data_IF_869320616547
#
_entry.id   IF_869320616547
#
_cell.length_a   1.000
_cell.length_b   1.000
_cell.length_c   1.000
_cell.angle_alpha   90.00
_cell.angle_beta   90.00
_cell.angle_gamma   90.00
#
_symmetry.space_group_name_H-M   'P 1'
#
loop_
_entity.id
_entity.type
_entity.pdbx_description
1 polymer ?
#
# COMPACT_ATOMS: atom_id res chain seq x y z
N UNK A 1 -9.48 -30.66 -59.68
CA UNK A 1 -8.65 -30.70 -58.44
C UNK A 1 -8.27 -29.47 -58.21
N UNK A 2 -8.32 -28.20 -57.57
CA UNK A 2 -7.70 -27.50 -57.67
C UNK A 2 -6.30 -27.57 -56.57
N UNK A 3 -5.20 -26.53 -57.69
CA UNK A 3 -3.74 -26.74 -56.74
C UNK A 3 -3.55 -25.88 -55.70
N UNK A 4 -4.17 -24.98 -55.80
CA UNK A 4 -4.36 -24.12 -54.15
C UNK A 4 -4.99 -25.15 -52.99
N UNK A 5 -5.92 -26.18 -53.66
CA UNK A 5 -7.19 -27.33 -52.38
C UNK A 5 -5.76 -28.16 -51.75
N UNK A 6 -4.94 -28.78 -52.80
CA UNK A 6 -4.08 -29.69 -52.55
C UNK A 6 -2.60 -29.13 -51.60
N UNK A 7 -2.48 -27.67 -52.18
CA UNK A 7 -1.52 -27.09 -51.30
C UNK A 7 -1.64 -27.20 -49.39
N UNK A 8 -3.29 -26.66 -49.45
CA UNK A 8 -3.44 -26.36 -48.27
C UNK A 8 -3.80 -27.39 -47.51
N UNK A 9 -4.28 -28.64 -48.05
CA UNK A 9 -3.81 -30.51 -47.43
C UNK A 9 -2.91 -30.35 -46.74
N UNK A 10 -1.49 -30.26 -47.57
CA UNK A 10 -0.29 -31.31 -47.69
C UNK A 10 0.36 -29.38 -46.50
N UNK A 11 0.06 -28.48 -46.28
CA UNK A 11 0.17 -27.99 -45.33
C UNK A 11 0.03 -28.18 -43.68
N UNK A 12 -1.45 -28.51 -44.05
CA UNK A 12 -2.11 -28.85 -42.79
C UNK A 12 -1.51 -30.56 -42.74
N UNK A 13 -1.15 -31.29 -43.34
CA UNK A 13 -0.63 -32.59 -42.79
C UNK A 13 0.89 -32.60 -42.32
N UNK A 14 1.57 -31.25 -42.83
CA UNK A 14 2.92 -30.87 -42.53
C UNK A 14 2.50 -30.42 -40.85
N UNK A 15 1.90 -29.54 -40.69
CA UNK A 15 1.89 -28.90 -39.34
C UNK A 15 1.24 -29.58 -37.96
N UNK A 16 0.33 -30.71 -38.84
CA UNK A 16 -0.05 -32.11 -37.66
C UNK A 16 1.72 -32.72 -37.52
N UNK A 17 1.82 -32.71 -38.59
CA UNK A 17 3.28 -34.00 -38.08
C UNK A 17 3.17 -35.34 -38.44
N UNK A 18 1.74 -35.16 -39.10
CA UNK A 18 1.52 -36.60 -40.00
C UNK A 18 2.29 -37.07 -41.06
N UNK A 19 3.16 -36.82 -42.05
CA UNK A 19 4.13 -36.72 -42.56
C UNK A 19 5.72 -37.47 -42.24
N UNK A 20 5.93 -38.47 -43.23
CA UNK A 20 6.74 -39.31 -42.82
C UNK A 20 8.25 -38.42 -42.87
N UNK A 21 9.37 -38.88 -42.69
CA UNK A 21 10.65 -37.74 -42.48
C UNK A 21 10.98 -37.37 -43.65
N UNK A 22 10.91 -38.26 -44.72
CA UNK A 22 11.50 -37.63 -46.11
C UNK A 22 10.37 -36.92 -46.60
N UNK A 23 9.90 -36.70 -46.85
CA UNK A 23 8.41 -35.81 -46.82
C UNK A 23 8.28 -34.49 -46.22
N UNK A 24 8.93 -34.77 -45.15
CA UNK A 24 8.78 -33.61 -43.79
C UNK A 24 10.16 -32.48 -44.13
N UNK A 25 11.50 -33.03 -44.54
CA UNK A 25 12.46 -32.58 -44.98
C UNK A 25 12.24 -32.00 -46.48
N UNK A 26 11.73 -32.45 -47.38
CA UNK A 26 11.25 -31.83 -48.73
C UNK A 26 10.57 -30.66 -48.30
N UNK A 27 9.05 -30.91 -47.46
CA UNK A 27 8.66 -29.75 -47.42
C UNK A 27 9.06 -28.77 -46.65
N UNK A 28 9.77 -28.95 -45.72
CA UNK A 28 10.80 -27.94 -44.70
C UNK A 28 11.70 -27.32 -45.65
N UNK A 29 12.45 -27.78 -46.85
CA UNK A 29 13.24 -27.20 -47.85
C UNK A 29 12.23 -26.28 -48.69
N UNK A 30 10.86 -26.50 -49.26
CA UNK A 30 10.13 -25.58 -49.63
C UNK A 30 9.53 -24.52 -49.11
N UNK A 31 9.49 -24.61 -47.62
CA UNK A 31 8.91 -23.53 -46.71
C UNK A 31 10.18 -22.73 -46.65
N UNK A 32 11.22 -22.83 -47.42
CA UNK A 32 12.44 -21.58 -47.21
C UNK A 32 12.29 -21.05 -48.16
N UNK A 33 11.72 -21.34 -49.73
CA UNK A 33 12.08 -20.75 -50.85
C UNK A 33 9.95 -20.27 -51.70
N UNK A 34 9.36 -21.10 -50.85
CA UNK A 34 7.61 -20.98 -51.67
C UNK A 34 6.66 -19.79 -50.86
N UNK A 35 7.04 -18.72 -50.52
CA UNK A 35 6.34 -18.08 -49.77
C UNK A 35 4.41 -18.57 -49.56
N UNK A 36 3.83 -18.55 -50.94
CA UNK A 36 2.60 -19.52 -51.27
C UNK A 36 2.30 -20.21 -49.94
N UNK A 37 3.45 -21.13 -50.16
CA UNK A 37 2.88 -22.37 -49.13
C UNK A 37 3.08 -21.97 -47.65
N UNK A 38 4.14 -20.90 -47.27
CA UNK A 38 4.42 -20.29 -46.18
C UNK A 38 3.34 -19.96 -45.37
N UNK A 39 2.62 -19.29 -45.97
CA UNK A 39 0.95 -18.52 -45.61
C UNK A 39 0.38 -19.72 -45.28
N UNK A 40 0.35 -20.44 -45.94
CA UNK A 40 -0.85 -21.84 -46.00
C UNK A 40 -0.44 -22.54 -44.71
N UNK A 41 1.02 -22.71 -44.39
CA UNK A 41 1.20 -23.34 -43.12
C UNK A 41 1.41 -22.26 -41.71
N UNK A 42 1.49 -21.20 -42.39
CA UNK A 42 1.94 -20.29 -40.61
C UNK A 42 -0.06 -20.25 -40.37
N UNK A 43 -0.92 -20.21 -41.36
CA UNK A 43 -2.52 -20.37 -41.25
C UNK A 43 -3.25 -21.68 -40.41
N UNK A 44 -2.69 -22.24 -40.67
CA UNK A 44 -2.28 -23.75 -39.86
C UNK A 44 -2.46 -23.28 -38.11
N UNK A 45 -0.86 -23.46 -38.44
CA UNK A 45 -0.32 -23.38 -37.01
C UNK A 45 -1.38 -22.37 -36.37
N UNK A 46 -1.58 -21.04 -36.48
CA UNK A 46 -2.42 -20.43 -36.30
C UNK A 46 -3.28 -20.98 -35.92
N UNK A 47 -4.47 -21.89 -36.72
CA UNK A 47 -5.22 -22.35 -36.21
C UNK A 47 -5.24 -23.28 -35.19
N UNK A 48 -3.82 -23.74 -34.90
CA UNK A 48 -4.22 -25.12 -34.13
C UNK A 48 -3.10 -24.32 -32.67
N UNK A 49 -2.86 -23.36 -32.53
CA UNK A 49 -2.20 -22.80 -31.79
C UNK A 49 -2.67 -22.67 -29.88
N UNK A 50 -4.39 -23.01 -30.12
CA UNK A 50 -4.97 -23.20 -28.73
C UNK A 50 -5.62 -24.65 -28.84
N UNK A 51 -4.87 -25.73 -29.80
CA UNK A 51 -5.62 -26.71 -29.02
C UNK A 51 -5.07 -27.83 -27.34
N UNK A 52 -4.08 -27.06 -26.95
CA UNK A 52 -3.23 -26.79 -25.85
C UNK A 52 -4.13 -26.37 -24.91
N UNK A 53 -4.98 -25.86 -25.06
CA UNK A 53 -5.75 -24.60 -24.03
C UNK A 53 -6.75 -25.64 -22.78
N UNK A 54 -6.95 -26.88 -23.16
CA UNK A 54 -7.36 -27.70 -22.63
C UNK A 54 -6.88 -28.74 -21.50
N UNK A 55 -5.78 -28.68 -22.07
CA UNK A 55 -4.65 -29.91 -21.36
C UNK A 55 -4.46 -29.43 -20.37
N UNK A 56 -4.00 -30.68 -19.30
CA UNK A 56 -3.59 -29.66 -18.16
C UNK A 56 -1.52 -30.41 -18.16
N UNK A 57 -1.36 -28.74 -17.09
CA UNK A 57 0.40 -28.79 -17.17
C UNK A 57 0.51 -29.90 -16.55
N UNK A 58 1.70 -30.39 -17.17
CA UNK A 58 2.70 -31.81 -16.54
C UNK A 58 4.17 -30.94 -16.32
N UNK A 59 4.29 -30.30 -15.11
CA UNK A 59 5.64 -30.14 -14.86
C UNK A 59 7.03 -30.95 -15.15
N UNK A 60 7.95 -31.06 -16.42
CA UNK A 60 8.78 -31.47 -16.31
C UNK A 60 10.07 -32.04 -15.55
N UNK A 61 10.78 -33.16 -15.33
CA UNK A 61 11.97 -33.26 -14.43
C UNK A 61 13.13 -32.09 -14.65
N UNK A 62 13.32 -31.40 -13.89
CA UNK A 62 14.62 -30.29 -13.79
C UNK A 62 15.81 -30.70 -14.57
N UNK A 63 15.81 -32.37 -14.82
CA UNK A 63 16.95 -32.76 -16.00
C UNK A 63 16.86 -31.92 -17.29
N UNK A 64 15.63 -31.85 -18.08
CA UNK A 64 14.98 -31.65 -19.35
C UNK A 64 15.60 -30.34 -19.03
N UNK A 65 15.31 -29.10 -18.06
CA UNK A 65 15.41 -27.70 -18.21
C UNK A 65 17.14 -27.58 -18.27
N UNK A 66 17.93 -28.21 -17.42
CA UNK A 66 19.13 -28.31 -17.54
C UNK A 66 20.20 -28.90 -18.54
N UNK A 67 19.22 -30.12 -19.43
CA UNK A 67 19.67 -30.27 -20.80
C UNK A 67 19.51 -29.27 -21.93
N UNK A 68 18.21 -28.44 -21.74
CA UNK A 68 17.99 -27.26 -22.87
C UNK A 68 19.18 -25.97 -21.96
N UNK A 69 19.87 -25.85 -21.28
CA UNK A 69 20.62 -24.89 -20.94
C UNK A 69 22.07 -25.05 -21.61
N UNK A 70 22.30 -26.36 -21.40
CA UNK A 70 23.26 -26.93 -21.88
C UNK A 70 23.36 -26.90 -23.14
N UNK A 71 22.71 -27.40 -24.08
CA UNK A 71 22.62 -27.77 -25.51
C UNK A 71 22.77 -25.85 -26.36
N UNK A 72 21.43 -25.04 -25.74
CA UNK A 72 21.85 -23.65 -26.02
C UNK A 72 22.98 -22.81 -25.60
N UNK A 73 24.37 -23.59 -24.95
CA UNK A 73 24.91 -23.22 -24.97
C UNK A 73 24.91 -21.97 -23.61
N UNK A 74 23.94 -21.65 -23.15
CA UNK A 74 23.71 -20.65 -22.22
C UNK A 74 24.45 -20.85 -20.94
N UNK A 75 25.96 -21.16 -20.93
CA UNK A 75 26.88 -20.89 -20.27
C UNK A 75 26.52 -19.55 -19.16
N UNK A 76 25.70 -19.62 -18.15
CA UNK A 76 25.63 -18.98 -17.04
C UNK A 76 27.00 -19.14 -16.13
N UNK A 77 28.27 -18.39 -16.63
CA UNK A 77 29.39 -18.67 -16.32
C UNK A 77 29.21 -18.41 -14.45
N UNK A 78 29.89 -19.27 -13.53
CA UNK A 78 29.79 -19.76 -12.51
C UNK A 78 30.16 -18.37 -11.87
N UNK A 79 29.69 -17.08 -11.39
CA UNK A 79 30.18 -16.29 -10.75
C UNK A 79 31.57 -17.12 -9.11
N UNK A 80 32.78 -17.57 -10.09
CA UNK A 80 33.61 -17.41 -9.44
C UNK A 80 34.02 -16.48 -8.20
N UNK A 81 32.93 -16.72 -6.72
CA UNK A 81 33.36 -15.86 -5.70
C UNK A 81 34.76 -16.13 -5.07
N UNK A 82 35.31 -15.20 -5.39
CA UNK A 82 36.98 -15.43 -4.61
C UNK A 82 36.52 -14.77 -3.79
N UNK A 83 36.45 -15.46 -2.56
CA UNK A 83 36.57 -15.38 -1.17
C UNK A 83 37.63 -14.89 -0.67
N UNK A 84 38.56 -13.77 -1.52
CA UNK A 84 39.89 -13.33 -0.47
C UNK A 84 39.78 -12.32 0.69
N UNK A 85 40.41 -11.85 1.34
CA UNK A 85 40.51 -11.16 2.49
C UNK A 85 39.90 -9.94 2.51
N UNK A 86 38.47 -10.10 1.39
CA UNK A 86 37.19 -8.73 1.32
C UNK A 86 36.41 -9.00 2.72
N UNK A 87 36.64 -10.19 3.48
CA UNK A 87 35.86 -10.39 4.59
C UNK A 87 35.56 -9.37 5.61
N UNK A 88 36.80 -8.78 6.20
CA UNK A 88 36.94 -7.88 6.70
C UNK A 88 36.53 -6.44 6.58
N UNK A 89 36.75 -6.31 4.88
CA UNK A 89 36.44 -4.75 3.77
C UNK A 89 35.06 -4.62 4.18
N UNK A 90 34.12 -6.02 3.64
CA UNK A 90 32.69 -5.98 3.96
C UNK A 90 32.36 -5.30 5.53
N UNK A 91 32.40 -6.43 6.38
CA UNK A 91 32.27 -6.18 7.74
C UNK A 91 32.77 -4.40 8.25
N UNK A 92 33.54 -3.97 7.83
CA UNK A 92 34.17 -2.22 8.29
C UNK A 92 32.70 -1.23 7.17
N UNK A 93 32.00 -2.03 6.07
CA UNK A 93 31.56 -0.58 5.60
C UNK A 93 30.07 -1.55 6.43
N UNK A 94 30.14 -2.74 6.70
CA UNK A 94 28.43 -2.73 7.45
C UNK A 94 28.43 -1.80 8.44
N UNK A 95 30.08 -2.17 9.34
CA UNK A 95 30.03 -1.50 10.93
C UNK A 95 30.12 0.02 10.22
N UNK A 96 29.92 0.81 9.26
CA UNK A 96 30.02 2.01 9.26
C UNK A 96 28.81 2.53 8.87
N UNK A 97 28.06 1.46 8.07
CA UNK A 97 26.70 2.15 7.77
C UNK A 97 25.54 1.79 8.84
N UNK A 98 26.08 0.60 10.12
CA UNK A 98 25.57 1.20 11.16
C UNK A 98 25.62 1.73 11.79
N UNK A 99 26.91 2.81 11.98
CA UNK A 99 27.30 3.60 12.88
C UNK A 99 26.44 5.27 12.55
N UNK A 100 26.89 4.73 10.65
CA UNK A 100 25.92 6.25 10.30
C UNK A 100 23.78 5.99 10.88
N UNK A 101 23.65 4.88 10.55
CA UNK A 101 22.38 4.34 11.18
C UNK A 101 22.33 5.17 13.05
N UNK A 102 23.06 4.26 13.61
CA UNK A 102 22.90 4.71 15.05
C UNK A 102 23.36 6.31 14.92
N UNK A 103 24.20 6.83 14.29
CA UNK A 103 24.34 8.32 14.50
C UNK A 103 23.26 9.03 14.30
N UNK A 104 22.74 8.80 12.68
CA UNK A 104 21.34 9.16 12.02
C UNK A 104 20.07 9.26 13.38
N UNK A 105 19.88 8.26 14.35
CA UNK A 105 18.67 7.98 14.72
C UNK A 105 19.14 8.43 16.32
N UNK A 106 20.63 8.54 16.56
CA UNK A 106 20.64 8.72 18.20
C UNK A 106 21.01 11.01 17.29
N UNK A 107 20.73 11.41 16.75
CA UNK A 107 21.17 12.61 16.13
C UNK A 107 19.66 13.38 15.65
N UNK A 108 19.02 12.42 14.83
CA UNK A 108 17.42 13.02 14.96
C UNK A 108 16.80 12.56 15.69
N UNK A 109 16.19 12.29 16.38
CA UNK A 109 15.23 11.76 17.32
C UNK A 109 14.19 12.55 16.37
N UNK A 110 13.09 11.60 16.70
CA UNK A 110 11.82 12.45 16.19
C UNK A 110 11.89 13.37 16.98
N UNK A 111 11.62 14.73 16.44
CA UNK A 111 11.24 15.47 17.53
C UNK A 111 9.66 15.42 17.71
N UNK A 112 9.39 15.52 19.01
CA UNK A 112 8.01 15.44 19.35
C UNK A 112 7.50 17.16 18.52
N UNK A 113 6.81 16.82 17.33
CA UNK A 113 6.76 18.54 17.12
C UNK A 113 5.53 19.13 18.19
N UNK A 114 6.23 20.60 18.23
CA UNK A 114 5.55 21.37 19.26
C UNK A 114 4.25 21.52 19.65
N UNK A 115 3.70 20.66 20.40
CA UNK A 115 2.10 20.98 20.81
C UNK A 115 2.33 22.12 21.96
N UNK A 116 1.63 22.92 21.35
CA UNK A 116 1.09 24.85 21.93
C UNK A 116 0.16 24.30 22.26
N UNK A 117 -0.10 24.93 24.06
CA UNK A 117 -1.71 24.97 24.01
C UNK A 117 -2.27 25.88 23.80
N UNK A 118 -3.75 25.51 23.02
CA UNK A 118 -4.12 26.60 22.35
C UNK A 118 -5.38 26.90 22.95
N UNK A 119 -6.11 26.10 23.99
CA UNK A 119 -7.44 26.87 24.75
C UNK A 119 -7.78 26.03 26.32
N UNK A 120 -7.92 26.56 27.08
CA UNK A 120 -8.43 25.96 28.10
C UNK A 120 -9.90 25.62 28.47
N UNK A 121 -10.70 24.60 28.43
CA UNK A 121 -12.06 24.53 28.65
C UNK A 121 -12.34 24.14 30.29
N UNK A 122 -12.85 25.47 30.98
CA UNK A 122 -13.49 25.38 32.23
C UNK A 122 -14.70 24.85 32.26
N UNK A 123 -15.25 24.02 33.31
CA UNK A 123 -16.27 23.50 33.75
C UNK A 123 -16.70 24.36 34.78
N UNK A 124 -17.78 23.98 35.20
CA UNK A 124 -18.69 24.38 36.43
C UNK A 124 -18.09 24.41 37.71
N UNK A 125 -17.56 23.41 38.15
CA UNK A 125 -16.43 22.92 38.97
C UNK A 125 -15.33 23.60 39.34
N UNK A 126 -14.61 24.47 40.16
CA UNK A 126 -13.45 24.95 40.08
C UNK A 126 -12.24 24.11 40.57
N UNK A 127 -11.40 23.71 38.64
CA UNK A 127 -10.44 23.30 39.41
C UNK A 127 -10.29 22.13 38.18
N UNK A 128 -11.41 21.79 37.74
CA UNK A 128 -11.65 21.01 36.45
C UNK A 128 -11.75 21.67 34.94
N UNK A 129 -10.78 21.26 34.52
CA UNK A 129 -10.36 21.90 33.23
C UNK A 129 -9.84 20.66 31.87
N UNK A 130 -10.11 21.16 31.24
CA UNK A 130 -9.45 20.47 29.73
C UNK A 130 -8.49 20.86 29.25
N UNK A 131 -7.40 20.74 28.58
CA UNK A 131 -6.23 21.22 28.44
C UNK A 131 -6.12 21.13 27.08
N UNK A 132 -6.49 22.06 25.96
CA UNK A 132 -5.97 21.61 24.29
C UNK A 132 -4.88 22.56 24.03
N UNK A 133 -4.46 21.08 23.04
CA UNK A 133 -2.84 21.60 22.32
C UNK A 133 -2.95 21.37 21.37
N UNK A 134 -2.30 22.07 20.43
CA UNK A 134 -2.26 21.84 18.91
C UNK A 134 -0.94 21.85 18.52
N UNK A 135 -0.72 20.84 17.50
CA UNK A 135 0.18 20.74 16.50
C UNK A 135 -0.02 21.22 15.12
N UNK A 136 0.45 22.73 15.11
CA UNK A 136 -0.12 23.48 13.98
C UNK A 136 0.45 22.78 12.49
N UNK A 137 1.75 22.62 12.41
CA UNK A 137 1.80 21.39 10.70
C UNK A 137 1.04 20.00 10.45
N UNK A 138 0.40 19.42 11.64
CA UNK A 138 -0.46 18.30 11.48
C UNK A 138 -1.82 18.70 11.41
N UNK A 139 -2.55 19.68 11.87
CA UNK A 139 -3.77 19.86 12.27
C UNK A 139 -4.40 19.02 13.26
N UNK A 140 -3.87 18.33 14.25
CA UNK A 140 -3.78 17.47 15.43
C UNK A 140 -4.15 18.36 16.42
N UNK A 141 -5.26 18.32 17.36
CA UNK A 141 -5.24 18.88 18.49
C UNK A 141 -5.23 17.61 19.63
N UNK A 142 -4.80 17.90 20.72
CA UNK A 142 -4.84 17.01 21.39
C UNK A 142 -5.58 17.18 22.85
N UNK A 143 -6.52 16.73 23.86
CA UNK A 143 -6.64 16.91 24.48
C UNK A 143 -6.79 16.14 25.99
N UNK A 144 -6.47 17.15 26.83
CA UNK A 144 -5.67 16.20 28.26
C UNK A 144 -6.62 17.04 29.59
N UNK A 145 -7.06 15.97 30.66
CA UNK A 145 -8.10 16.09 31.17
C UNK A 145 -7.36 16.38 32.41
N UNK A 146 -7.50 17.79 33.35
CA UNK A 146 -7.58 17.98 34.50
C UNK A 146 -7.96 18.16 35.62
N UNK A 147 -7.92 17.11 36.41
CA UNK A 147 -8.72 16.88 37.57
C UNK A 147 -10.36 16.91 36.92
N UNK A 148 -10.14 16.34 35.76
CA UNK A 148 -11.58 15.86 35.51
C UNK A 148 -11.56 14.04 35.52
N UNK A 149 -12.66 13.56 36.13
CA UNK A 149 -12.71 11.85 36.33
C UNK A 149 -13.73 11.52 35.03
N UNK A 150 -13.50 10.32 34.18
CA UNK A 150 -14.07 10.02 33.03
C UNK A 150 -15.15 9.46 33.89
N UNK A 151 -16.18 9.78 33.23
CA UNK A 151 -17.87 9.00 33.89
C UNK A 151 -17.64 7.53 33.29
N UNK A 152 -18.20 6.33 34.13
CA UNK A 152 -18.24 4.75 33.54
C UNK A 152 -19.24 4.46 32.82
N UNK A 153 -20.74 5.27 32.94
CA UNK A 153 -21.79 4.85 32.63
C UNK A 153 -22.31 5.81 31.34
N UNK A 154 -21.28 6.96 30.88
CA UNK A 154 -21.64 7.75 30.16
C UNK A 154 -20.50 8.47 29.26
N UNK A 155 -20.37 9.26 27.95
CA UNK A 155 -19.48 9.80 27.13
C UNK A 155 -19.13 10.84 27.33
N UNK A 156 -17.83 11.59 27.45
CA UNK A 156 -17.58 12.50 27.14
C UNK A 156 -17.22 12.95 25.80
N UNK A 157 -17.50 13.70 25.03
CA UNK A 157 -17.51 14.20 23.55
C UNK A 157 -16.91 15.43 23.49
N UNK A 158 -16.39 15.72 22.78
CA UNK A 158 -15.93 16.71 22.12
C UNK A 158 -15.83 17.74 20.58
N UNK A 159 -16.78 18.79 20.89
CA UNK A 159 -17.39 19.06 20.12
C UNK A 159 -16.59 20.92 19.72
N UNK A 160 -16.30 21.18 17.93
CA UNK A 160 -15.82 22.64 17.83
C UNK A 160 -17.11 23.46 16.96
N UNK A 161 -17.23 24.26 17.38
CA UNK A 161 -18.17 25.40 17.51
C UNK A 161 -17.50 27.02 16.61
N UNK A 162 -17.97 27.22 15.85
CA UNK A 162 -17.23 28.28 15.11
C UNK A 162 -18.29 29.41 14.90
N UNK A 163 -18.18 30.53 15.49
CA UNK A 163 -19.42 31.74 15.22
C UNK A 163 -20.81 31.16 15.92
N UNK A 164 -21.12 31.06 14.85
CA UNK A 164 -23.11 30.70 14.85
C UNK A 164 -23.14 29.46 14.24
N UNK A 165 -21.83 28.71 13.70
CA UNK A 165 -22.20 27.27 13.05
C UNK A 165 -22.56 26.45 13.58
N UNK A 166 -23.19 25.06 13.48
CA UNK A 166 -23.76 24.03 14.65
C UNK A 166 -22.75 23.57 15.04
N UNK A 167 -22.41 22.67 16.07
CA UNK A 167 -21.63 22.14 16.69
C UNK A 167 -20.95 20.59 15.78
N UNK A 168 -19.85 20.74 15.40
CA UNK A 168 -19.69 19.61 14.92
C UNK A 168 -18.55 18.88 16.30
N UNK A 169 -19.27 17.70 15.71
CA UNK A 169 -18.18 16.31 16.85
C UNK A 169 -16.91 16.70 15.90
N UNK A 170 -15.88 16.30 16.98
CA UNK A 170 -14.33 15.66 16.81
C UNK A 170 -14.27 14.51 17.11
N UNK A 171 -15.01 14.18 17.93
CA UNK A 171 -14.73 12.38 18.96
C UNK A 171 -15.21 12.07 20.51
N UNK A 172 -15.21 11.41 20.72
CA UNK A 172 -14.94 11.00 22.13
C UNK A 172 -13.67 11.40 22.95
N UNK A 173 -13.71 11.74 23.80
CA UNK A 173 -12.55 11.56 25.06
C UNK A 173 -13.00 10.57 25.97
N UNK A 174 -11.89 9.82 25.95
CA UNK A 174 -12.13 8.22 26.08
C UNK A 174 -10.87 7.96 27.60
N UNK A 175 -9.84 8.79 27.33
CA UNK A 175 -8.68 8.96 28.52
C UNK A 175 -8.39 10.16 29.08
N UNK A 176 -7.81 9.95 30.50
CA UNK A 176 -7.27 11.29 31.15
C UNK A 176 -6.40 12.04 30.91
N UNK A 177 -5.52 11.38 30.26
CA UNK A 177 -3.95 12.22 29.76
C UNK A 177 -3.86 12.70 28.38
N UNK A 178 -4.49 11.84 27.49
CA UNK A 178 -4.35 12.71 26.07
C UNK A 178 -5.09 12.09 25.48
N UNK A 179 -6.02 12.70 24.34
CA UNK A 179 -6.66 12.15 23.51
C UNK A 179 -6.80 13.06 22.06
N UNK A 180 -6.25 12.54 20.97
CA UNK A 180 -5.78 13.42 19.90
C UNK A 180 -6.69 13.36 18.37
N UNK A 181 -7.83 14.50 18.27
CA UNK A 181 -8.44 14.57 17.54
C UNK A 181 -8.26 15.58 15.99
N UNK A 182 -8.64 14.53 14.81
CA UNK A 182 -7.86 15.36 13.54
C UNK A 182 -8.99 16.57 13.30
N UNK A 183 -8.38 17.62 12.67
CA UNK A 183 -9.79 18.81 12.30
C UNK A 183 -10.51 18.44 11.00
N UNK A 184 -9.47 17.73 10.20
CA UNK A 184 -10.25 17.26 9.07
C UNK A 184 -9.50 18.82 8.04
N UNK A 185 -10.57 19.36 7.07
CA UNK A 185 -10.40 20.32 6.54
C UNK A 185 -10.83 21.39 7.21
N UNK A 186 -10.97 21.99 8.85
CA UNK A 186 -11.14 22.67 9.32
C UNK A 186 -10.21 23.40 9.95
N UNK A 187 -9.71 24.52 10.07
CA UNK A 187 -9.03 25.53 10.92
C UNK A 187 -9.84 25.73 12.07
N UNK A 188 -8.32 26.33 13.39
CA UNK A 188 -8.93 26.70 14.47
C UNK A 188 -8.62 28.48 14.54
N UNK A 189 -9.38 29.35 14.55
CA UNK A 189 -9.29 30.54 14.69
C UNK A 189 -9.99 31.53 16.22
N UNK A 190 -9.76 32.22 16.01
CA UNK A 190 -10.07 33.05 17.26
C UNK A 190 -11.65 32.83 17.16
N UNK A 191 -12.59 33.07 16.33
CA UNK A 191 -13.79 32.62 16.19
C UNK A 191 -14.13 31.46 16.97
N UNK A 192 -13.28 30.67 17.06
CA UNK A 192 -13.33 29.09 16.57
C UNK A 192 -13.56 28.73 18.84
N UNK A 193 -14.50 27.88 19.03
CA UNK A 193 -14.74 27.56 20.66
C UNK A 193 -14.78 25.89 20.82
N UNK A 194 -14.06 25.68 21.50
CA UNK A 194 -14.16 23.85 21.93
C UNK A 194 -14.97 24.08 23.25
N UNK A 195 -15.97 22.82 23.10
CA UNK A 195 -17.18 21.94 24.04
C UNK A 195 -16.96 20.88 24.31
N UNK A 196 -16.90 20.56 25.64
CA UNK A 196 -17.13 18.97 25.61
C UNK A 196 -18.68 19.26 26.25
N UNK A 197 -19.17 18.07 25.90
CA UNK A 197 -20.91 17.31 26.63
C UNK A 197 -20.30 15.88 27.21
N UNK A 198 -21.98 15.59 28.06
CA UNK A 198 -22.28 14.62 28.97
C UNK A 198 -23.03 13.92 28.34
N UNK A 199 -22.60 12.79 27.23
CA UNK A 199 -23.48 12.33 26.39
C UNK A 199 -23.89 10.70 26.48
N UNK A 200 -24.90 10.24 26.25
CA UNK A 200 -25.11 8.64 26.61
C UNK A 200 -23.86 7.67 26.13
N UNK A 201 -23.88 6.65 26.00
CA UNK A 201 -22.39 5.59 25.61
C UNK A 201 -22.75 5.40 24.26
N UNK A 202 -21.10 5.93 24.45
CA UNK A 202 -21.25 5.79 22.63
C UNK A 202 -21.09 7.34 22.08
N UNK A 203 -21.64 8.46 22.73
CA UNK A 203 -21.79 9.59 22.21
C UNK A 203 -23.67 10.01 21.68
N UNK A 204 -23.30 11.49 21.09
CA UNK A 204 -24.25 11.85 20.53
C UNK A 204 -24.38 11.37 19.52
N UNK A 205 -25.58 10.74 19.10
CA UNK A 205 -26.39 10.55 17.84
C UNK A 205 -27.26 11.70 17.14
N UNK A 206 -27.02 13.06 17.61
CA UNK A 206 -27.85 14.39 16.70
C UNK A 206 -26.60 15.22 16.18
N UNK A 207 -26.91 15.71 15.43
CA UNK A 207 -26.51 16.72 14.70
C UNK A 207 -25.21 17.80 15.87
N UNK A 208 -26.02 17.66 16.88
CA UNK A 208 -24.55 18.22 18.18
C UNK A 208 -25.42 17.55 19.21
N UNK A 209 -25.09 18.32 20.25
CA UNK A 209 -24.79 17.64 21.75
C UNK A 209 -26.32 17.37 22.24
N UNK A 210 -26.28 16.09 23.05
CA UNK A 210 -27.63 15.45 23.22
C UNK A 210 -27.77 15.57 24.49
N UNK A 211 -26.84 15.52 25.44
CA UNK A 211 -26.61 15.83 26.78
C UNK A 211 -26.65 17.72 27.08
N UNK A 212 -25.67 17.90 28.46
CA UNK A 212 -25.55 19.17 28.90
C UNK A 212 -23.67 19.19 28.38
N UNK A 213 -23.63 20.73 27.94
CA UNK A 213 -22.07 20.84 27.79
C UNK A 213 -21.33 21.41 28.99
N UNK A 214 -20.55 20.77 29.20
CA UNK A 214 -20.04 20.91 30.79
C UNK A 214 -18.68 21.70 30.65
N UNK A 215 -17.53 21.52 29.94
CA UNK A 215 -16.83 22.53 29.61
C UNK A 215 -16.68 23.34 28.50
N UNK A 216 -15.87 24.56 28.47
CA UNK A 216 -16.32 24.95 27.41
C UNK A 216 -14.80 26.30 27.30
N UNK A 217 -14.79 26.24 26.25
CA UNK A 217 -12.96 27.41 25.89
C UNK A 217 -13.06 27.80 24.71
N UNK A 218 -12.85 28.97 24.47
CA UNK A 218 -12.20 29.99 23.03
C UNK A 218 -10.93 29.68 23.09
N UNK A 219 -10.49 29.81 21.38
CA UNK A 219 -8.91 29.74 21.08
C UNK A 219 -8.46 31.43 21.50
N UNK A 220 -7.07 30.85 22.16
CA UNK A 220 -6.77 32.42 22.59
C UNK A 220 -5.27 32.55 22.19
N UNK A 221 -4.58 31.59 21.74
CA UNK A 221 -3.19 31.52 21.46
C UNK A 221 -3.28 30.84 20.08
N UNK A 222 -2.58 30.94 18.99
CA UNK A 222 -2.71 30.20 17.74
C UNK A 222 -1.19 30.39 17.51
#
# INVERSE_FOLDING_TARGET
MNIQENDSLTAAEYVLGVVDEATRAQLTQRLKSDTDFARQVAGWQKAFSGVDVTTQDVTPPLAVWRAIERDLNLNVLPLRRKTGPVSWLGWAVAAALAGVLVFTYVSNPEQPLPMQPVAVLSGAQPGQQFVVSMNKSASVIEVSALNVTLPEAKSLQLWLIKGTDAPRSLGLITHQARNAFRLGADTLDSQSVLAVSLEPVGGSKQAGPSGPVIFQGKISQL
#
